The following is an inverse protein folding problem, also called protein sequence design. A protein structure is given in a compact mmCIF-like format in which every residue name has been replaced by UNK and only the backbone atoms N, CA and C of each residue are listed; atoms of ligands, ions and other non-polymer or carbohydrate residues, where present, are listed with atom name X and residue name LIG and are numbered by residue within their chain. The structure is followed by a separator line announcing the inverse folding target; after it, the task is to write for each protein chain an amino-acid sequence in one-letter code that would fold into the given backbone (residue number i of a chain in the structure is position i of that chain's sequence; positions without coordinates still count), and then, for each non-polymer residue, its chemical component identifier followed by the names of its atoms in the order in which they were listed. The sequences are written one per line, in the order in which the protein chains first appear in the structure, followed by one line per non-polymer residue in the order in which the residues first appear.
data_IF_586066768076
#
_entry.id   IF_586066768076
#
_cell.length_a   1.000
_cell.length_b   1.000
_cell.length_c   1.000
_cell.angle_alpha   90.00
_cell.angle_beta   90.00
_cell.angle_gamma   90.00
#
_symmetry.space_group_name_H-M   'P 1'
#
loop_
_entity.id
_entity.type
_entity.pdbx_description
1 polymer ?
#
# COMPACT_ATOMS: atom_id res chain seq x y z
N UNK A 1 40.58 -50.61 -16.31
CA UNK A 1 39.10 -51.27 -17.19
C UNK A 1 37.86 -51.03 -16.10
N UNK A 2 37.75 -51.49 -15.35
CA UNK A 2 36.72 -51.13 -13.73
C UNK A 2 36.12 -50.05 -13.87
N UNK A 3 36.79 -48.55 -13.89
CA UNK A 3 36.51 -47.36 -13.67
C UNK A 3 36.20 -46.77 -14.93
N UNK A 4 36.45 -47.86 -16.26
CA UNK A 4 35.98 -47.63 -17.25
C UNK A 4 34.44 -47.78 -17.90
N UNK A 5 34.14 -48.77 -17.13
CA UNK A 5 32.97 -49.18 -17.33
C UNK A 5 32.15 -48.15 -16.50
N UNK A 6 32.34 -48.02 -15.26
CA UNK A 6 31.28 -47.23 -13.84
C UNK A 6 31.38 -45.85 -14.90
N UNK A 7 32.06 -45.08 -15.58
CA UNK A 7 31.98 -43.53 -15.82
C UNK A 7 31.20 -43.98 -17.37
N UNK A 8 30.84 -45.28 -18.06
CA UNK A 8 30.46 -45.51 -19.58
C UNK A 8 28.67 -45.45 -18.55
N UNK A 9 28.40 -46.16 -17.45
CA UNK A 9 27.17 -46.66 -16.83
C UNK A 9 26.62 -45.39 -16.58
N UNK A 10 27.46 -44.39 -15.62
CA UNK A 10 26.98 -43.19 -14.92
C UNK A 10 26.83 -42.24 -16.32
N UNK A 11 27.47 -42.00 -17.05
CA UNK A 11 27.52 -40.88 -18.00
C UNK A 11 25.89 -41.50 -18.91
N UNK A 12 25.64 -42.32 -19.32
CA UNK A 12 24.63 -42.79 -19.89
C UNK A 12 23.30 -42.93 -19.22
N UNK A 13 23.19 -43.38 -17.85
CA UNK A 13 22.50 -43.11 -16.79
C UNK A 13 22.18 -41.83 -16.72
N UNK A 14 23.08 -41.08 -17.05
CA UNK A 14 22.54 -39.35 -16.93
C UNK A 14 22.10 -39.03 -17.86
N UNK A 15 22.31 -39.50 -18.89
CA UNK A 15 22.03 -38.93 -20.11
C UNK A 15 20.72 -39.68 -20.67
N UNK A 16 20.13 -40.90 -20.30
CA UNK A 16 19.36 -41.54 -20.62
C UNK A 16 17.73 -41.20 -19.43
N UNK A 17 18.63 -41.29 -18.50
CA UNK A 17 17.44 -40.82 -17.00
C UNK A 17 17.42 -42.14 -16.42
N UNK A 18 17.97 -43.37 -17.09
CA UNK A 18 17.56 -44.50 -16.41
C UNK A 18 18.90 -45.11 -16.58
N UNK A 19 18.75 -46.44 -16.07
CA UNK A 19 19.92 -47.59 -16.11
C UNK A 19 20.08 -48.21 -17.74
N UNK A 20 20.57 -48.29 -18.64
CA UNK A 20 20.48 -49.35 -19.50
C UNK A 20 20.30 -50.78 -19.50
N UNK A 21 20.63 -51.27 -18.90
CA UNK A 21 20.33 -52.70 -17.97
C UNK A 21 18.47 -52.55 -17.90
N UNK A 22 18.32 -51.29 -17.29
CA UNK A 22 16.67 -51.43 -16.87
C UNK A 22 15.81 -51.31 -18.19
N UNK A 23 16.34 -50.96 -18.92
CA UNK A 23 15.33 -50.77 -20.22
C UNK A 23 15.50 -52.67 -21.07
N UNK A 24 16.54 -53.17 -20.97
CA UNK A 24 16.68 -54.55 -21.08
C UNK A 24 16.07 -55.14 -20.77
N UNK A 25 15.70 -55.15 -19.00
CA UNK A 25 15.24 -55.76 -18.25
C UNK A 25 13.95 -56.03 -18.50
N UNK A 26 12.75 -54.56 -18.85
CA UNK A 26 11.65 -54.16 -19.51
C UNK A 26 11.58 -54.74 -20.58
N UNK A 27 12.28 -55.04 -21.81
CA UNK A 27 11.89 -55.98 -22.56
C UNK A 27 12.01 -57.48 -22.47
N UNK A 28 13.01 -57.88 -22.13
CA UNK A 28 12.87 -59.25 -21.67
C UNK A 28 11.60 -59.52 -20.86
N UNK A 29 11.02 -58.51 -20.00
CA UNK A 29 9.88 -58.88 -19.10
C UNK A 29 8.40 -58.63 -20.28
N UNK A 30 8.68 -58.10 -20.77
CA UNK A 30 7.57 -57.42 -21.77
C UNK A 30 7.45 -58.63 -23.03
N UNK A 31 8.71 -59.20 -23.38
CA UNK A 31 9.06 -60.26 -23.87
C UNK A 31 7.79 -61.74 -23.51
N UNK A 32 8.51 -61.70 -22.45
CA UNK A 32 7.74 -63.19 -21.67
C UNK A 32 6.06 -63.02 -20.91
N UNK A 33 5.97 -61.62 -21.02
CA UNK A 33 4.35 -61.63 -20.76
C UNK A 33 3.48 -61.47 -22.02
N UNK A 34 4.39 -61.00 -23.10
CA UNK A 34 3.21 -61.75 -24.39
C UNK A 34 3.58 -63.21 -24.97
N UNK A 35 4.66 -63.75 -24.73
CA UNK A 35 4.89 -65.26 -24.77
C UNK A 35 3.46 -66.00 -23.94
N UNK A 36 3.57 -65.65 -22.66
CA UNK A 36 2.53 -66.24 -21.83
C UNK A 36 1.15 -65.76 -22.29
N UNK A 37 0.48 -64.95 -23.00
CA UNK A 37 -0.34 -64.43 -23.55
C UNK A 37 -0.48 -64.96 -24.64
N UNK A 38 0.25 -65.23 -25.64
CA UNK A 38 0.14 -66.12 -26.88
C UNK A 38 0.11 -67.63 -27.08
N UNK A 39 1.15 -67.97 -25.81
CA UNK A 39 0.52 -69.01 -25.53
C UNK A 39 -0.64 -69.76 -24.92
N UNK A 40 -1.05 -69.20 -24.19
CA UNK A 40 -2.68 -68.98 -23.38
C UNK A 40 -3.79 -68.83 -24.61
N UNK A 41 -4.14 -68.09 -25.48
CA UNK A 41 -4.47 -67.62 -26.95
C UNK A 41 -4.36 -68.74 -27.70
N UNK A 42 -3.47 -69.28 -27.73
CA UNK A 42 -3.19 -70.32 -28.45
C UNK A 42 -4.20 -71.70 -27.54
N UNK A 43 -3.77 -71.73 -26.62
CA UNK A 43 -4.71 -72.85 -25.73
C UNK A 43 -6.35 -72.74 -25.94
N UNK A 44 -6.61 -71.55 -25.19
CA UNK A 44 -8.09 -71.31 -25.55
C UNK A 44 -8.49 -71.25 -27.20
N UNK A 45 -7.94 -71.05 -28.28
CA UNK A 45 -8.66 -71.48 -29.62
C UNK A 45 -8.77 -72.95 -29.55
N UNK A 46 -7.24 -73.79 -29.15
CA UNK A 46 -7.50 -75.15 -29.30
C UNK A 46 -8.71 -75.59 -28.21
N UNK A 47 -9.35 -74.73 -27.57
CA UNK A 47 -10.00 -75.51 -26.35
C UNK A 47 -11.77 -75.40 -27.01
N UNK A 48 -12.03 -74.24 -28.00
CA UNK A 48 -13.38 -74.07 -28.83
C UNK A 48 -13.46 -75.35 -29.99
N UNK A 49 -12.27 -75.74 -30.66
CA UNK A 49 -12.48 -76.86 -31.79
C UNK A 49 -13.13 -77.74 -30.86
N UNK A 50 -13.76 -78.38 -31.67
CA UNK A 50 -14.92 -79.86 -31.38
C UNK A 50 -14.09 -80.99 -30.67
N UNK A 51 -14.61 -81.32 -29.39
CA UNK A 51 -13.71 -82.43 -29.05
C UNK A 51 -13.75 -84.11 -29.51
N UNK A 52 -14.44 -83.74 -30.96
CA UNK A 52 -14.08 -84.89 -31.60
C UNK A 52 -12.71 -85.06 -32.38
N UNK A 53 -11.90 -84.08 -32.64
CA UNK A 53 -10.71 -83.63 -33.31
C UNK A 53 -9.44 -84.07 -32.49
N UNK A 54 -9.51 -83.89 -31.15
CA UNK A 54 -8.37 -83.29 -30.20
C UNK A 54 -9.07 -83.59 -28.93
N UNK A 55 -7.94 -84.54 -27.90
CA UNK A 55 -8.46 -84.63 -26.70
C UNK A 55 -7.62 -83.46 -25.72
N UNK A 56 -8.67 -83.35 -24.79
CA UNK A 56 -8.19 -82.04 -23.70
C UNK A 56 -6.87 -82.60 -23.29
N UNK A 57 -6.26 -83.75 -22.83
CA UNK A 57 -5.13 -83.87 -22.18
C UNK A 57 -3.96 -83.63 -23.19
N UNK A 58 -3.76 -84.12 -24.78
CA UNK A 58 -2.91 -83.76 -25.97
C UNK A 58 -3.11 -82.34 -26.00
N UNK A 59 -4.01 -81.06 -25.81
CA UNK A 59 -3.96 -80.09 -25.86
C UNK A 59 -3.03 -79.45 -25.10
N UNK A 60 -3.05 -79.82 -23.71
CA UNK A 60 -2.45 -79.41 -22.66
C UNK A 60 -0.85 -79.75 -22.26
N UNK A 61 -0.66 -81.13 -22.89
CA UNK A 61 0.14 -81.85 -23.34
C UNK A 61 1.73 -81.28 -24.67
N UNK A 62 0.77 -80.55 -25.76
CA UNK A 62 1.55 -79.47 -26.52
C UNK A 62 1.82 -78.69 -26.89
N UNK A 63 0.47 -77.92 -25.68
CA UNK A 63 0.86 -75.95 -25.55
C UNK A 63 1.87 -76.47 -24.45
N UNK A 64 2.06 -77.13 -23.54
CA UNK A 64 3.51 -76.91 -22.53
C UNK A 64 4.52 -76.88 -23.16
N UNK A 65 4.67 -78.33 -24.24
CA UNK A 65 5.84 -78.61 -25.10
C UNK A 65 6.20 -76.84 -25.81
N UNK A 66 5.61 -76.84 -26.40
CA UNK A 66 5.40 -75.14 -27.32
C UNK A 66 6.03 -74.11 -25.46
N UNK A 67 5.55 -74.18 -25.05
CA UNK A 67 5.86 -72.87 -23.92
C UNK A 67 7.35 -73.24 -23.39
N UNK A 68 7.59 -74.39 -23.15
CA UNK A 68 8.82 -74.50 -22.84
C UNK A 68 9.82 -74.79 -24.02
N UNK A 69 9.06 -75.42 -25.20
CA UNK A 69 9.90 -74.80 -26.29
C UNK A 69 10.43 -73.15 -26.72
N UNK A 70 9.47 -72.35 -27.00
CA UNK A 70 9.50 -70.72 -26.82
C UNK A 70 10.59 -70.47 -25.53
N UNK A 71 10.27 -70.64 -24.68
CA UNK A 71 10.80 -70.26 -23.50
C UNK A 71 12.51 -70.28 -23.37
N UNK A 72 12.86 -71.35 -23.97
CA UNK A 72 14.21 -71.72 -24.05
C UNK A 72 15.11 -71.27 -25.13
N UNK A 73 13.76 -70.67 -26.31
CA UNK A 73 14.75 -70.17 -27.55
C UNK A 73 14.41 -68.41 -27.25
N UNK A 74 13.55 -67.54 -26.08
CA UNK A 74 13.23 -66.58 -26.01
C UNK A 74 14.67 -66.43 -25.05
N UNK A 75 14.65 -66.87 -24.19
CA UNK A 75 16.03 -67.18 -22.95
C UNK A 75 17.11 -66.62 -23.81
N UNK A 76 17.43 -67.71 -24.14
CA UNK A 76 18.95 -68.00 -25.66
C UNK A 76 19.30 -66.54 -26.46
N UNK A 77 17.87 -66.40 -26.77
CA UNK A 77 18.39 -65.21 -27.79
C UNK A 77 18.11 -63.87 -27.18
N UNK A 78 17.55 -64.03 -26.18
CA UNK A 78 17.48 -61.97 -25.90
C UNK A 78 19.02 -62.62 -24.12
N UNK A 79 19.05 -63.31 -23.93
CA UNK A 79 20.76 -63.07 -23.24
C UNK A 79 21.48 -62.72 -24.40
N UNK A 80 21.49 -63.25 -25.66
CA UNK A 80 22.76 -62.96 -26.99
C UNK A 80 22.02 -60.84 -27.06
N UNK A 81 21.01 -60.38 -26.90
CA UNK A 81 20.74 -59.26 -27.29
C UNK A 81 21.02 -58.72 -26.35
N UNK A 82 21.26 -58.80 -25.04
CA UNK A 82 21.12 -58.57 -23.89
C UNK A 82 22.78 -57.75 -23.64
N UNK A 83 23.91 -58.69 -24.37
CA UNK A 83 24.99 -59.04 -24.22
C UNK A 83 25.53 -57.99 -25.73
N UNK A 84 24.68 -58.38 -26.95
CA UNK A 84 25.02 -57.16 -27.66
C UNK A 84 24.55 -55.66 -27.40
N UNK A 85 23.65 -55.52 -26.68
CA UNK A 85 23.32 -54.18 -27.01
C UNK A 85 23.89 -53.37 -25.69
N UNK A 86 24.40 -54.06 -24.92
CA UNK A 86 25.26 -53.92 -23.38
C UNK A 86 26.56 -53.49 -24.05
N UNK A 87 26.82 -54.46 -25.49
CA UNK A 87 28.96 -54.47 -25.73
C UNK A 87 28.90 -53.52 -26.90
N UNK A 88 27.72 -53.25 -27.51
CA UNK A 88 27.50 -52.49 -29.04
C UNK A 88 26.83 -50.88 -29.15
N UNK A 89 25.79 -51.05 -28.45
CA UNK A 89 24.74 -49.76 -28.23
C UNK A 89 24.82 -49.12 -27.24
N UNK A 90 25.01 -49.17 -26.32
CA UNK A 90 25.30 -48.83 -24.61
C UNK A 90 26.61 -48.46 -24.70
N UNK A 91 27.90 -47.91 -25.38
CA UNK A 91 29.09 -48.45 -25.18
C UNK A 91 29.38 -46.70 -25.42
N UNK A 92 30.39 -45.98 -24.85
CA UNK A 92 30.70 -44.99 -25.60
C UNK A 92 32.02 -44.87 -26.17
N UNK A 93 32.56 -45.42 -26.99
CA UNK A 93 34.21 -45.12 -27.48
C UNK A 93 34.90 -44.23 -26.56
N UNK A 94 36.29 -45.08 -26.14
CA UNK A 94 37.35 -44.50 -25.05
C UNK A 94 37.74 -43.03 -25.72
N UNK A 95 38.22 -43.51 -27.17
CA UNK A 95 38.85 -41.89 -27.49
C UNK A 95 37.69 -40.60 -27.57
N UNK A 96 36.66 -40.98 -27.52
CA UNK A 96 35.76 -39.50 -27.52
C UNK A 96 34.99 -39.42 -26.21
N UNK A 97 35.51 -39.62 -25.03
CA UNK A 97 35.10 -39.32 -23.84
C UNK A 97 35.55 -38.26 -23.20
N UNK A 98 36.58 -37.48 -23.61
CA UNK A 98 36.91 -36.80 -23.23
C UNK A 98 36.25 -35.66 -23.75
N UNK A 99 36.24 -35.67 -24.68
CA UNK A 99 35.36 -34.61 -25.64
C UNK A 99 33.72 -34.61 -25.62
N UNK A 100 33.16 -35.72 -24.81
CA UNK A 100 31.77 -36.02 -24.71
C UNK A 100 31.31 -34.97 -23.50
N UNK A 101 30.35 -34.00 -23.85
CA UNK A 101 29.41 -33.41 -22.44
C UNK A 101 27.83 -33.68 -22.80
N UNK A 102 26.94 -33.97 -21.63
CA UNK A 102 25.42 -33.84 -22.01
C UNK A 102 25.24 -31.94 -21.89
N UNK A 103 23.94 -32.16 -22.57
CA UNK A 103 23.11 -30.74 -23.12
C UNK A 103 23.11 -29.51 -21.21
N UNK A 104 22.81 -30.55 -20.56
CA UNK A 104 23.09 -29.26 -19.37
C UNK A 104 24.40 -29.14 -18.05
N UNK A 105 25.37 -30.22 -19.01
CA UNK A 105 26.65 -29.89 -18.62
C UNK A 105 27.43 -28.57 -19.07
N UNK A 106 26.55 -28.10 -20.54
CA UNK A 106 27.28 -27.28 -20.87
C UNK A 106 27.11 -25.51 -20.30
N UNK A 107 26.34 -25.18 -19.46
CA UNK A 107 26.63 -24.07 -18.95
C UNK A 107 26.98 -24.13 -17.54
N UNK A 108 27.51 -25.24 -17.47
CA UNK A 108 28.07 -25.47 -15.59
C UNK A 108 30.02 -25.13 -16.07
N UNK A 109 30.12 -24.16 -15.25
CA UNK A 109 31.62 -24.02 -15.36
C UNK A 109 32.50 -25.18 -14.13
N UNK A 110 33.31 -25.84 -14.71
CA UNK A 110 33.88 -27.28 -13.74
C UNK A 110 35.12 -26.49 -13.34
N UNK A 111 36.04 -25.24 -13.69
CA UNK A 111 36.83 -24.51 -12.78
C UNK A 111 36.56 -23.97 -11.66
N UNK A 112 35.74 -23.78 -10.92
CA UNK A 112 35.44 -23.36 -9.66
C UNK A 112 36.06 -24.14 -8.55
N UNK A 113 36.80 -23.47 -7.33
CA UNK A 113 37.15 -24.36 -6.62
C UNK A 113 36.20 -24.44 -5.63
N UNK A 114 36.19 -25.24 -4.52
CA UNK A 114 35.54 -24.92 -3.23
C UNK A 114 35.30 -23.99 -2.62
N UNK A 115 36.41 -23.05 -2.45
CA UNK A 115 36.36 -22.05 -2.08
C UNK A 115 35.61 -21.01 -2.65
N UNK A 116 35.66 -20.89 -4.37
CA UNK A 116 34.62 -20.30 -4.69
C UNK A 116 33.07 -20.80 -4.40
N UNK A 117 32.96 -21.52 -4.37
CA UNK A 117 31.58 -22.49 -3.37
C UNK A 117 31.52 -21.55 -2.11
N UNK A 118 31.94 -21.98 -1.14
CA UNK A 118 32.03 -21.20 -0.16
C UNK A 118 31.78 -19.68 -0.15
N UNK A 119 32.35 -19.28 -0.85
CA UNK A 119 32.51 -17.30 -1.09
C UNK A 119 30.81 -17.15 -1.74
N UNK A 120 30.52 -18.27 -2.73
CA UNK A 120 29.12 -18.23 -3.53
C UNK A 120 28.02 -18.26 -1.96
N UNK A 121 28.02 -19.49 -1.71
CA UNK A 121 26.97 -19.78 -0.62
C UNK A 121 27.09 -18.58 0.59
N UNK A 122 28.20 -18.25 0.94
CA UNK A 122 28.06 -16.98 1.58
C UNK A 122 27.65 -15.62 1.41
N UNK A 123 27.65 -15.37 0.08
CA UNK A 123 27.12 -14.21 -1.00
C UNK A 123 25.64 -14.44 -0.86
N UNK A 124 25.37 -16.11 -0.78
CA UNK A 124 23.93 -15.96 -0.91
C UNK A 124 22.95 -15.97 0.18
N UNK A 125 23.78 -16.44 1.05
CA UNK A 125 23.35 -16.28 2.85
C UNK A 125 23.57 -15.14 3.19
N UNK A 126 24.41 -13.84 2.93
CA UNK A 126 23.95 -12.34 3.13
C UNK A 126 22.83 -11.54 2.23
N UNK A 127 22.65 -12.01 1.16
CA UNK A 127 22.03 -11.60 0.08
C UNK A 127 20.29 -12.58 0.89
N UNK A 128 19.94 -13.14 1.43
CA UNK A 128 18.88 -13.58 1.74
C UNK A 128 18.41 -12.91 3.55
N UNK A 129 19.75 -12.11 3.86
CA UNK A 129 19.62 -12.10 4.92
C UNK A 129 19.23 -10.59 4.79
N UNK A 130 19.79 -9.60 3.53
CA UNK A 130 18.91 -8.26 3.24
C UNK A 130 17.71 -8.53 2.58
N UNK A 131 17.51 -9.72 2.12
CA UNK A 131 15.70 -10.01 2.11
C UNK A 131 15.14 -9.53 2.92
N UNK A 132 15.38 -10.90 3.70
CA UNK A 132 14.53 -10.55 5.32
C UNK A 132 14.31 -9.16 6.53
N UNK A 133 15.84 -8.26 6.24
CA UNK A 133 15.16 -7.04 6.67
C UNK A 133 14.55 -6.68 5.78
N UNK A 134 14.97 -5.96 4.34
CA UNK A 134 14.15 -5.56 3.45
C UNK A 134 12.48 -5.44 3.93
N UNK A 135 11.98 -6.69 3.78
CA UNK A 135 10.77 -7.31 3.73
C UNK A 135 10.54 -6.85 5.49
N UNK A 136 10.86 -7.03 6.44
CA UNK A 136 10.80 -6.74 8.05
C UNK A 136 10.46 -5.19 8.18
N UNK A 137 11.34 -4.31 7.13
CA UNK A 137 11.29 -2.89 7.34
C UNK A 137 9.58 -2.59 6.50
N UNK A 138 9.62 -3.07 5.20
CA UNK A 138 8.85 -3.02 4.26
C UNK A 138 7.49 -3.12 5.18
N UNK A 139 7.19 -4.06 6.14
CA UNK A 139 6.00 -4.37 7.03
C UNK A 139 5.55 -3.67 8.02
N UNK A 140 6.68 -2.79 8.81
CA UNK A 140 6.59 -1.83 9.77
C UNK A 140 5.97 -0.65 8.91
N UNK A 141 7.26 -0.34 7.67
CA UNK A 141 6.81 1.40 7.04
C UNK A 141 4.88 1.45 6.55
N UNK A 142 4.47 -0.24 6.28
CA UNK A 142 3.16 -0.52 5.74
C UNK A 142 1.94 -0.02 7.07
N UNK A 143 2.48 -0.80 8.13
CA UNK A 143 1.42 -0.62 9.39
C UNK A 143 1.26 0.64 9.88
N UNK A 144 2.96 1.79 9.46
CA UNK A 144 2.88 3.35 9.98
C UNK A 144 2.07 4.00 8.90
N UNK A 145 1.64 3.77 8.09
CA UNK A 145 1.26 3.90 6.77
C UNK A 145 -0.17 4.19 7.35
N UNK A 146 -0.20 3.08 7.39
CA UNK A 146 -1.82 3.02 7.72
C UNK A 146 -2.26 3.81 9.42
N UNK A 147 -1.61 3.86 10.05
CA UNK A 147 -1.88 4.24 11.52
C UNK A 147 -1.76 5.88 11.35
N UNK A 148 -0.60 6.23 10.28
CA UNK A 148 -0.62 7.84 9.76
C UNK A 148 -2.46 8.16 9.30
N UNK A 149 -2.20 7.53 8.05
CA UNK A 149 -3.81 7.52 6.81
C UNK A 149 -5.11 7.43 8.71
N UNK A 150 -4.93 7.15 9.19
CA UNK A 150 -6.11 6.82 10.24
C UNK A 150 -5.95 8.37 11.49
N UNK A 151 -4.81 9.00 11.57
CA UNK A 151 -4.75 10.05 12.01
C UNK A 151 -4.78 11.43 11.54
N UNK A 152 -4.58 10.92 10.42
CA UNK A 152 -4.68 11.79 9.16
C UNK A 152 -6.14 12.37 9.21
N UNK A 153 -7.35 10.83 8.92
CA UNK A 153 -8.49 10.93 8.84
C UNK A 153 -9.36 12.08 10.36
N UNK A 154 -8.62 11.43 11.46
CA UNK A 154 -9.25 12.23 12.67
C UNK A 154 -9.02 13.71 12.75
N UNK A 155 -7.40 13.88 12.70
CA UNK A 155 -7.32 15.15 12.12
C UNK A 155 -8.22 16.35 11.71
N UNK A 156 -8.49 15.27 10.03
CA UNK A 156 -9.43 16.00 9.15
C UNK A 156 -10.98 16.14 9.53
N UNK A 157 -11.19 15.15 10.43
CA UNK A 157 -12.65 15.26 11.07
C UNK A 157 -12.57 16.06 12.13
N UNK A 158 -11.54 16.46 12.75
CA UNK A 158 -11.87 17.28 13.59
C UNK A 158 -11.67 18.62 13.29
N UNK A 159 -10.78 19.17 11.88
CA UNK A 159 -10.82 20.46 11.61
C UNK A 159 -11.93 20.59 10.97
N UNK A 160 -12.68 19.78 10.09
CA UNK A 160 -14.19 20.04 10.05
C UNK A 160 -15.07 20.05 11.13
N UNK A 161 -15.30 19.73 12.34
CA UNK A 161 -15.46 19.96 13.39
C UNK A 161 -15.48 21.46 14.20
N UNK A 162 -14.03 22.07 13.84
CA UNK A 162 -13.65 23.06 13.92
C UNK A 162 -14.31 24.15 12.70
N UNK A 163 -14.51 23.82 11.80
CA UNK A 163 -14.77 24.71 10.29
C UNK A 163 -16.22 25.87 11.03
N UNK A 164 -17.25 25.13 11.18
CA UNK A 164 -18.05 25.52 11.83
C UNK A 164 -18.15 26.85 12.60
N UNK A 165 -16.81 26.75 13.39
CA UNK A 165 -16.26 28.11 14.19
C UNK A 165 -16.01 29.26 13.45
N UNK A 166 -15.24 28.90 12.59
CA UNK A 166 -14.76 29.48 11.02
C UNK A 166 -16.32 30.37 10.70
N UNK A 167 -16.85 29.47 10.08
CA UNK A 167 -17.98 29.53 9.10
C UNK A 167 -19.51 30.70 9.90
N UNK A 168 -19.29 29.88 11.35
CA UNK A 168 -20.24 30.77 11.85
C UNK A 168 -20.02 32.54 11.85
N UNK A 169 -18.52 32.71 12.02
CA UNK A 169 -18.02 33.91 12.43
C UNK A 169 -18.15 34.61 11.07
N UNK A 170 -17.87 34.45 9.84
CA UNK A 170 -18.71 34.67 7.97
C UNK A 170 -19.92 34.76 8.26
N UNK A 171 -20.55 34.52 8.68
CA UNK A 171 -22.18 33.69 8.55
C UNK A 171 -22.90 35.37 9.10
N UNK A 172 -22.58 35.42 10.45
CA UNK A 172 -22.49 36.82 11.12
C UNK A 172 -21.78 38.02 10.88
N UNK A 173 -21.29 38.02 9.82
CA UNK A 173 -20.43 39.13 9.71
C UNK A 173 -19.70 39.60 10.72
N UNK A 174 -19.43 38.69 11.91
CA UNK A 174 -18.52 39.68 13.18
C UNK A 174 -16.77 38.96 12.96
N UNK A 175 -16.00 40.16 13.08
CA UNK A 175 -14.29 40.05 13.12
C UNK A 175 -13.96 38.83 13.59
N UNK A 176 -13.00 38.46 13.31
CA UNK A 176 -12.34 37.33 14.58
C UNK A 176 -12.35 37.63 16.04
N UNK A 177 -12.86 36.71 17.28
CA UNK A 177 -12.28 37.23 18.39
C UNK A 177 -11.28 37.79 18.80
N UNK A 178 -10.42 37.76 18.54
CA UNK A 178 -9.45 37.97 18.54
C UNK A 178 -9.01 40.02 18.66
N UNK A 179 -9.76 39.97 17.52
CA UNK A 179 -9.64 41.95 17.17
C UNK A 179 -11.30 42.16 17.82
N UNK A 180 -12.16 41.55 18.20
CA UNK A 180 -13.20 42.49 18.54
C UNK A 180 -12.81 42.14 20.73
N UNK A 181 -11.85 41.25 20.70
CA UNK A 181 -11.47 41.52 22.10
C UNK A 181 -10.64 42.95 22.07
N UNK A 182 -9.85 42.87 21.58
CA UNK A 182 -8.53 43.99 21.23
C UNK A 182 -9.51 45.39 21.24
N UNK A 183 -10.33 45.60 20.44
CA UNK A 183 -11.17 46.58 20.22
C UNK A 183 -12.13 46.90 21.33
N UNK A 184 -13.08 45.92 21.88
CA UNK A 184 -13.63 46.00 22.82
C UNK A 184 -12.48 46.32 24.32
N UNK A 185 -11.41 46.21 24.79
CA UNK A 185 -10.48 46.26 25.67
C UNK A 185 -10.44 47.73 25.68
N UNK A 186 -9.14 47.76 24.36
CA UNK A 186 -9.59 49.52 23.70
C UNK A 186 -10.33 50.72 24.26
N UNK A 187 -11.59 50.39 23.72
CA UNK A 187 -12.83 51.19 23.93
C UNK A 187 -13.35 51.55 25.31
N UNK A 188 -13.27 50.53 26.33
CA UNK A 188 -13.21 50.19 27.59
C UNK A 188 -12.35 50.86 28.39
N UNK A 189 -11.24 50.71 28.12
CA UNK A 189 -10.01 51.83 28.48
C UNK A 189 -10.27 53.40 27.93
N UNK A 190 -10.93 53.63 26.71
CA UNK A 190 -10.88 55.02 26.40
C UNK A 190 -12.47 55.32 27.61
N UNK A 191 -13.24 54.70 27.41
CA UNK A 191 -14.62 55.05 28.21
C UNK A 191 -13.85 55.34 29.68
N UNK A 192 -13.59 54.49 30.38
CA UNK A 192 -13.07 54.65 31.29
C UNK A 192 -11.76 55.54 32.04
N UNK A 193 -11.52 56.49 30.52
CA UNK A 193 -10.72 57.69 30.94
C UNK A 193 -11.51 58.93 30.37
N UNK A 194 -12.43 58.66 29.68
CA UNK A 194 -13.75 59.26 29.93
C UNK A 194 -14.93 59.88 30.71
N UNK A 195 -15.04 58.64 31.55
CA UNK A 195 -15.29 58.57 32.75
C UNK A 195 -14.48 59.21 34.00
N UNK A 196 -13.55 59.07 34.24
CA UNK A 196 -12.51 59.54 35.14
C UNK A 196 -12.58 61.01 34.45
N UNK A 197 -12.01 61.68 33.60
CA UNK A 197 -12.53 63.11 32.86
C UNK A 197 -13.87 63.71 33.45
N UNK A 198 -14.77 62.54 33.09
CA UNK A 198 -16.15 63.68 33.47
C UNK A 198 -16.20 63.39 35.06
N UNK A 199 -16.02 62.55 35.77
CA UNK A 199 -16.11 62.07 36.99
C UNK A 199 -15.20 63.44 37.80
N UNK A 200 -14.08 63.79 36.79
CA UNK A 200 -13.02 65.57 37.38
C UNK A 200 -14.17 66.11 37.30
N UNK A 201 -15.00 66.74 35.83
CA UNK A 201 -15.62 67.27 35.91
C UNK A 201 -17.09 67.39 36.39
N UNK A 202 -17.45 66.50 37.38
CA UNK A 202 -18.51 66.43 37.81
C UNK A 202 -18.37 66.39 39.70
N UNK A 203 -17.05 66.72 39.72
CA UNK A 203 -16.71 66.81 41.03
C UNK A 203 -15.91 68.44 41.24
N UNK A 204 -16.08 69.29 40.15
CA UNK A 204 -16.15 70.72 40.14
C UNK A 204 -17.45 71.37 40.06
N UNK A 205 -18.29 69.84 39.44
CA UNK A 205 -19.76 70.35 39.51
C UNK A 205 -20.28 70.56 41.16
N UNK A 206 -20.07 71.30 41.68
CA UNK A 206 -20.95 71.62 42.64
C UNK A 206 -22.11 72.34 42.63
N UNK A 207 -23.47 71.32 43.12
CA UNK A 207 -24.48 71.86 42.78
C UNK A 207 -25.13 72.72 42.92
N UNK A 208 -24.55 74.05 42.64
CA UNK A 208 -25.44 75.36 42.17
C UNK A 208 -25.62 75.53 40.66
N UNK A 209 -26.68 75.98 40.87
CA UNK A 209 -27.07 76.67 39.06
C UNK A 209 -26.13 77.80 38.97
N UNK A 210 -25.79 77.49 37.81
CA UNK A 210 -24.61 78.29 36.96
C UNK A 210 -25.24 79.74 37.12
N UNK A 211 -24.06 80.49 37.44
CA UNK A 211 -25.04 81.96 38.20
C UNK A 211 -25.57 82.64 36.85
N UNK A 212 -26.77 82.89 36.75
CA UNK A 212 -27.81 83.55 36.05
C UNK A 212 -27.08 84.59 34.97
N UNK A 213 -25.72 85.25 36.22
CA UNK A 213 -25.59 86.38 35.63
C UNK A 213 -24.53 86.43 34.64
N UNK A 214 -23.57 85.37 34.18
CA UNK A 214 -22.80 85.22 33.10
C UNK A 214 -23.26 84.91 32.12
N UNK A 215 -24.24 83.72 31.91
CA UNK A 215 -25.05 83.64 30.82
C UNK A 215 -25.83 84.63 30.63
N UNK A 216 -26.72 85.66 31.62
CA UNK A 216 -27.29 86.98 31.27
C UNK A 216 -26.27 87.88 30.41
N UNK A 217 -24.76 88.40 31.04
CA UNK A 217 -24.32 88.80 30.50
C UNK A 217 -23.87 88.37 29.10
N UNK A 218 -23.47 87.16 28.57
CA UNK A 218 -23.54 87.29 27.31
C UNK A 218 -24.10 86.79 26.53
N UNK A 219 -25.19 86.58 26.98
CA UNK A 219 -26.87 86.90 25.97
C UNK A 219 -27.21 88.38 25.63
N UNK A 220 -26.76 89.43 27.04
CA UNK A 220 -26.65 90.53 26.92
C UNK A 220 -25.65 91.39 25.55
N UNK A 221 -24.76 90.74 25.86
CA UNK A 221 -23.77 91.24 25.00
C UNK A 221 -23.83 90.46 23.44
N UNK A 222 -24.48 89.24 23.64
CA UNK A 222 -24.81 88.85 22.15
C UNK A 222 -26.15 89.52 21.83
N UNK A 223 -26.98 90.11 22.46
CA UNK A 223 -27.92 90.82 21.93
C UNK A 223 -27.55 91.96 21.64
N UNK A 224 -26.84 92.79 22.12
CA UNK A 224 -26.32 94.55 21.99
C UNK A 224 -25.06 93.91 20.62
N UNK A 225 -24.63 93.16 20.77
CA UNK A 225 -23.83 92.55 19.52
C UNK A 225 -24.97 92.67 18.39
N UNK A 226 -25.67 91.72 18.34
CA UNK A 226 -27.04 91.99 17.11
C UNK A 226 -28.14 93.20 16.86
N UNK A 227 -28.09 93.78 18.41
CA UNK A 227 -28.89 95.04 17.80
C UNK A 227 -28.42 95.88 17.02
N UNK A 228 -27.05 96.57 17.39
CA UNK A 228 -26.05 97.28 16.53
C UNK A 228 -25.99 96.70 15.43
N UNK A 229 -25.63 95.61 14.73
CA UNK A 229 -25.64 95.20 13.66
C UNK A 229 -26.83 95.44 12.82
N UNK A 230 -27.98 95.69 13.63
CA UNK A 230 -29.34 95.43 13.16
C UNK A 230 -29.65 97.67 13.04
N UNK A 231 -28.54 98.41 13.24
CA UNK A 231 -28.98 99.77 13.52
C UNK A 231 -28.40 100.32 12.31
N UNK A 232 -27.62 99.09 11.30
CA UNK A 232 -26.65 99.95 10.22
C UNK A 232 -27.49 99.58 9.15
N UNK A 233 -28.80 99.04 8.98
CA UNK A 233 -29.99 99.17 8.17
C UNK A 233 -31.47 99.80 8.80
N UNK A 234 -31.75 100.95 8.34
CA UNK A 234 -32.97 101.47 7.74
C UNK A 234 -34.57 100.78 8.26
N UNK A 235 -35.17 101.17 9.50
CA UNK A 235 -36.51 101.70 9.30
C UNK A 235 -37.36 101.98 10.49
N UNK A 236 -37.75 103.49 10.87
CA UNK A 236 -38.88 104.04 11.66
C UNK A 236 -39.09 103.87 13.19
N UNK A 237 -39.17 105.18 14.11
CA UNK A 237 -39.55 105.30 15.06
C UNK A 237 -40.61 104.60 16.17
N UNK A 238 -40.93 103.55 16.17
CA UNK A 238 -41.93 103.35 16.92
C UNK A 238 -41.64 102.23 18.11
N UNK A 239 -42.43 102.80 19.32
CA UNK A 239 -41.82 101.58 20.66
C UNK A 239 -41.00 101.47 21.48
N UNK A 240 -40.10 102.56 22.06
CA UNK A 240 -39.33 102.01 23.23
C UNK A 240 -40.21 102.09 24.08
N UNK A 241 -41.61 101.70 24.02
CA UNK A 241 -42.47 102.01 25.16
C UNK A 241 -42.36 99.52 25.65
N UNK A 242 -42.27 98.94 24.56
CA UNK A 242 -42.68 97.51 24.81
C UNK A 242 -41.08 96.98 25.57
N UNK A 243 -40.26 97.50 25.22
CA UNK A 243 -38.92 96.79 26.04
C UNK A 243 -38.92 96.85 27.56
N UNK A 244 -39.35 97.89 27.93
CA UNK A 244 -40.02 97.87 29.87
C UNK A 244 -41.25 96.82 30.00
N UNK A 245 -42.01 96.39 28.94
CA UNK A 245 -42.94 95.37 29.72
C UNK A 245 -42.24 93.84 29.96
N UNK A 246 -41.24 93.62 28.69
CA UNK A 246 -40.57 92.41 29.15
C UNK A 246 -39.51 92.05 30.18
N UNK A 247 -39.01 93.02 30.36
CA UNK A 247 -38.17 93.11 31.63
C UNK A 247 -38.98 92.80 33.36
N UNK A 248 -40.00 93.06 33.50
CA UNK A 248 -40.93 93.05 34.33
C UNK A 248 -41.44 91.73 34.33
N UNK A 249 -41.69 91.01 33.32
CA UNK A 249 -41.95 90.13 33.00
C UNK A 249 -41.25 88.67 33.44
N UNK A 250 -40.18 88.91 33.57
CA UNK A 250 -38.61 87.84 33.98
C UNK A 250 -38.45 87.67 35.30
N UNK A 251 -38.70 89.17 36.08
CA UNK A 251 -38.45 89.35 37.43
C UNK A 251 -39.51 88.74 38.11
N UNK A 252 -40.76 88.17 37.63
CA UNK A 252 -41.88 87.57 38.39
C UNK A 252 -42.06 86.16 38.51
N UNK A 253 -40.77 85.25 38.20
CA UNK A 253 -40.70 83.88 37.65
C UNK A 253 -39.62 83.14 38.33
N UNK A 254 -38.76 83.83 39.46
CA UNK A 254 -38.68 82.92 40.94
C UNK A 254 -39.30 82.20 41.50
#
# INVERSE_FOLDING_TARGET
METLYEWNNEFLTEHLTYPPLSLIDDVINTINTLLYEAVGAIEQYMHHLPSSTISVQEIEQGVHQIETFLENIVDRNFDAFELYALRNIFVVPENIRGWMRLKHQMDVDFSKSEKDFENIQSEISLVKNKIYAAYKVSRVLENEKALNESILERLRASTKQLAFLSDISKEYDVKPLFETTDFLVNQTLVLQSLLTTLRSLGFTYDGKPLASLEREYYIEKSILHHLSVLSDENCDPVNAIDSQHLVRRFSDLE
#
